data_IF_763644278104
#
_entry.id   IF_763644278104
#
_cell.length_a   1.000
_cell.length_b   1.000
_cell.length_c   1.000
_cell.angle_alpha   90.00
_cell.angle_beta   90.00
_cell.angle_gamma   90.00
#
_symmetry.space_group_name_H-M   'P 1'
#
loop_
_entity.id
_entity.type
_entity.pdbx_description
1 polymer ?
#
# COMPACT_ATOMS: atom_id res chain seq x y z
N UNK A 1 -34.22 -51.10 -13.91
CA UNK A 1 -33.86 -49.67 -14.41
C UNK A 1 -32.37 -49.13 -13.56
N UNK A 2 -31.17 -49.08 -13.56
CA UNK A 2 -30.13 -49.40 -12.90
C UNK A 2 -29.83 -47.35 -12.87
N UNK A 3 -29.78 -46.76 -11.91
CA UNK A 3 -29.25 -45.52 -12.29
C UNK A 3 -28.28 -44.95 -12.40
N UNK A 4 -27.81 -44.49 -12.83
CA UNK A 4 -26.44 -44.47 -12.81
C UNK A 4 -25.89 -42.92 -11.62
N UNK A 5 -24.87 -43.32 -10.77
CA UNK A 5 -24.57 -41.79 -10.61
C UNK A 5 -24.03 -40.85 -11.50
N UNK A 6 -24.14 -39.46 -10.98
CA UNK A 6 -23.44 -38.09 -11.34
C UNK A 6 -22.86 -38.11 -10.03
N UNK A 7 -21.92 -37.84 -9.90
CA UNK A 7 -20.86 -36.95 -9.09
C UNK A 7 -20.47 -35.25 -9.83
N UNK A 8 -21.05 -34.93 -9.45
CA UNK A 8 -20.48 -33.19 -9.81
C UNK A 8 -19.60 -32.96 -8.60
N UNK A 9 -17.73 -32.94 -9.34
CA UNK A 9 -16.93 -32.21 -8.64
C UNK A 9 -16.96 -30.59 -9.00
N UNK A 10 -17.28 -29.96 -7.54
CA UNK A 10 -16.70 -28.52 -7.31
C UNK A 10 -15.30 -28.04 -7.87
N UNK A 11 -14.84 -27.63 -8.39
CA UNK A 11 -13.40 -27.08 -8.39
C UNK A 11 -13.66 -25.88 -7.89
N UNK A 12 -13.23 -25.63 -6.51
CA UNK A 12 -13.03 -24.43 -5.38
C UNK A 12 -11.08 -23.95 -6.01
N UNK A 13 -12.01 -22.49 -6.62
CA UNK A 13 -10.49 -21.88 -7.13
C UNK A 13 -9.89 -21.25 -5.49
N UNK A 14 -8.91 -21.44 -5.13
CA UNK A 14 -8.20 -21.11 -4.25
C UNK A 14 -7.60 -19.62 -4.72
N UNK A 15 -8.25 -18.63 -4.49
CA UNK A 15 -7.41 -16.95 -5.04
C UNK A 15 -6.92 -17.00 -3.69
N UNK A 16 -5.47 -17.07 -3.79
CA UNK A 16 -4.03 -16.80 -2.89
C UNK A 16 -4.26 -15.38 -3.05
N UNK A 17 -5.34 -14.91 -2.22
CA UNK A 17 -5.23 -12.62 -2.08
C UNK A 17 -3.96 -12.72 -1.04
N UNK A 18 -3.01 -11.80 -1.85
CA UNK A 18 -1.80 -11.04 -0.84
C UNK A 18 -2.47 -11.13 -0.07
N UNK A 19 -2.01 -10.83 1.25
CA UNK A 19 -1.92 -10.58 2.48
C UNK A 19 -1.31 -9.20 2.37
N UNK A 20 -1.70 -8.05 2.17
CA UNK A 20 -0.89 -6.73 2.68
C UNK A 20 -1.39 -6.46 4.07
N UNK A 21 -0.02 -6.45 4.42
CA UNK A 21 0.27 -5.80 5.76
C UNK A 21 -0.38 -4.47 5.97
N UNK A 22 -1.48 -4.17 6.28
CA UNK A 22 -1.73 -2.69 6.78
C UNK A 22 -1.25 -2.57 8.18
N UNK A 23 -0.47 -1.79 8.78
CA UNK A 23 -0.61 -1.19 9.90
C UNK A 23 -0.87 -0.09 10.22
N UNK A 24 -1.39 0.52 11.49
CA UNK A 24 -1.84 1.46 11.44
C UNK A 24 -0.81 3.06 11.81
N UNK A 25 -1.13 3.78 10.99
CA UNK A 25 0.16 4.98 11.50
C UNK A 25 -0.36 6.00 12.68
N UNK A 26 0.15 6.35 13.51
CA UNK A 26 -0.57 7.24 15.15
C UNK A 26 0.09 8.61 14.43
N UNK A 27 -0.63 9.60 14.39
CA UNK A 27 -0.16 11.05 14.35
C UNK A 27 1.05 11.37 14.87
N UNK A 28 1.65 12.38 14.10
CA UNK A 28 3.24 12.58 14.10
C UNK A 28 4.38 11.35 15.10
N UNK A 29 3.64 10.28 14.32
CA UNK A 29 4.81 8.84 14.50
C UNK A 29 5.33 8.92 13.07
N UNK A 30 6.47 8.57 13.19
CA UNK A 30 7.15 8.53 11.15
C UNK A 30 7.21 6.48 11.76
N UNK A 31 6.44 6.37 10.28
CA UNK A 31 6.80 4.92 9.36
C UNK A 31 7.70 4.86 8.37
N UNK A 32 8.42 3.32 8.46
CA UNK A 32 9.43 3.44 7.53
C UNK A 32 8.45 2.75 6.69
N UNK A 33 9.40 3.50 5.00
CA UNK A 33 7.96 2.73 3.56
C UNK A 33 9.50 2.24 3.07
N UNK A 34 9.40 1.02 2.04
CA UNK A 34 10.23 1.20 1.40
C UNK A 34 9.34 0.78 -0.24
N UNK A 35 9.85 1.42 -1.08
CA UNK A 35 9.61 1.08 -2.71
C UNK A 35 10.74 0.42 -3.63
N UNK A 36 11.56 -0.48 -3.03
CA UNK A 36 12.13 -1.35 -3.54
C UNK A 36 13.40 -0.29 -4.11
N UNK A 37 13.88 0.35 -4.63
CA UNK A 37 15.01 1.31 -5.29
C UNK A 37 15.30 2.47 -4.29
N UNK A 38 13.83 3.13 -4.11
CA UNK A 38 13.83 3.99 -2.81
C UNK A 38 12.90 4.28 -1.26
N UNK A 39 13.54 4.27 -0.72
CA UNK A 39 13.52 4.08 1.07
C UNK A 39 12.96 5.30 1.70
N UNK A 40 11.70 5.10 2.82
CA UNK A 40 11.76 6.50 3.44
C UNK A 40 10.89 6.57 4.29
N UNK A 41 10.30 7.84 4.86
CA UNK A 41 9.52 7.62 6.08
C UNK A 41 8.40 8.87 5.20
N UNK A 42 7.06 8.10 6.29
CA UNK A 42 6.13 8.90 6.18
C UNK A 42 4.91 8.93 7.56
N UNK A 43 5.27 9.85 7.76
CA UNK A 43 3.98 10.71 8.77
C UNK A 43 2.64 11.66 8.43
N UNK A 44 1.97 11.91 9.39
CA UNK A 44 0.79 12.70 9.31
C UNK A 44 0.81 13.54 10.62
N UNK A 45 -0.07 15.18 10.40
CA UNK A 45 -0.50 15.76 11.44
C UNK A 45 -1.70 15.87 10.90
N UNK A 46 -2.48 16.07 12.44
CA UNK A 46 -4.07 16.71 12.20
C UNK A 46 -4.06 18.37 11.97
N UNK A 47 -4.74 18.30 10.90
CA UNK A 47 -4.99 19.65 10.59
C UNK A 47 -6.49 20.07 10.42
N UNK A 48 -6.58 21.11 10.28
CA UNK A 48 -8.25 21.89 10.18
C UNK A 48 -9.54 21.15 9.01
N UNK A 49 -8.57 21.40 7.79
CA UNK A 49 -9.15 20.82 6.31
C UNK A 49 -8.79 18.98 5.83
N UNK A 50 -7.69 18.42 6.89
CA UNK A 50 -7.65 17.02 6.78
C UNK A 50 -6.36 16.52 7.40
N UNK A 51 -6.16 15.53 7.71
CA UNK A 51 -4.49 15.03 7.66
C UNK A 51 -3.22 15.30 6.63
N UNK A 52 -2.36 16.28 6.88
CA UNK A 52 -1.04 16.23 6.30
C UNK A 52 -0.26 15.07 6.41
N UNK A 53 -0.65 14.51 4.80
CA UNK A 53 0.84 13.72 4.95
C UNK A 53 1.55 13.80 4.41
N UNK A 54 2.64 13.68 4.92
CA UNK A 54 4.26 14.24 4.31
C UNK A 54 4.61 12.33 4.11
N UNK A 55 5.45 12.36 3.18
CA UNK A 55 6.67 11.24 3.13
C UNK A 55 7.71 11.98 2.16
N UNK A 56 8.62 11.38 2.90
CA UNK A 56 10.22 11.73 2.11
C UNK A 56 11.06 10.76 1.56
N UNK A 57 11.42 10.16 0.29
CA UNK A 57 12.10 9.51 0.00
C UNK A 57 13.67 9.94 -0.14
N UNK A 58 14.30 8.78 -0.55
CA UNK A 58 15.62 9.05 -1.13
C UNK A 58 15.84 7.80 -1.39
N UNK A 59 16.84 7.72 -2.41
CA UNK A 59 17.82 6.66 -3.35
C UNK A 59 18.28 5.96 -2.19
N UNK A 60 18.36 4.42 -2.34
CA UNK A 60 19.30 3.99 -1.15
C UNK A 60 20.18 3.84 -0.79
N UNK A 61 21.38 4.29 -2.47
CA UNK A 61 22.65 4.77 -2.09
C UNK A 61 22.72 6.40 -1.95
N UNK A 62 22.25 6.66 -1.35
CA UNK A 62 22.24 8.05 -0.97
C UNK A 62 21.77 9.72 -2.02
N UNK A 63 21.12 9.43 -2.59
CA UNK A 63 19.87 10.50 -3.36
C UNK A 63 19.88 11.25 -3.04
N UNK A 64 19.36 12.53 -3.55
CA UNK A 64 18.63 13.96 -3.06
C UNK A 64 17.41 13.25 -2.48
N UNK A 65 17.20 13.83 -1.16
CA UNK A 65 15.51 13.26 -0.71
C UNK A 65 14.65 14.16 -1.40
N UNK A 66 13.30 13.27 -1.29
CA UNK A 66 12.41 14.12 -2.34
C UNK A 66 11.16 14.15 -1.16
N UNK A 67 10.75 15.24 -0.93
CA UNK A 67 8.98 14.81 -0.18
C UNK A 67 8.04 15.54 -0.76
N UNK A 68 7.12 14.50 -0.39
CA UNK A 68 5.86 14.92 -1.04
C UNK A 68 4.70 14.95 0.05
N UNK A 69 3.93 15.94 -0.48
CA UNK A 69 2.60 16.46 0.96
C UNK A 69 1.91 16.34 -0.24
N UNK A 70 0.25 15.98 1.15
CA UNK A 70 -1.02 16.12 0.04
C UNK A 70 -1.94 15.94 1.78
N UNK A 71 -2.86 16.64 1.54
CA UNK A 71 -3.99 16.24 2.39
C UNK A 71 -5.44 15.64 2.23
N UNK A 72 -4.84 14.85 2.77
CA UNK A 72 -6.50 13.68 3.19
C UNK A 72 -7.45 13.79 3.68
N UNK A 73 -8.76 13.85 3.11
CA UNK A 73 -9.97 13.92 4.00
C UNK A 73 -9.83 12.42 3.86
N UNK A 74 -11.47 12.19 4.94
CA UNK A 74 -11.89 10.51 4.98
C UNK A 74 -12.04 10.27 3.64
N UNK A 75 -11.50 8.83 3.22
CA UNK A 75 -11.97 8.03 2.11
C UNK A 75 -10.82 8.31 1.00
N UNK A 76 -9.91 9.57 1.26
CA UNK A 76 -8.83 9.58 -0.14
C UNK A 76 -7.52 8.37 0.35
N UNK A 77 -6.74 8.74 -0.73
CA UNK A 77 -5.77 7.35 -0.93
C UNK A 77 -4.84 8.51 -1.57
N UNK A 78 -3.39 8.56 -1.04
CA UNK A 78 -2.42 8.64 -1.32
C UNK A 78 -1.23 7.37 -1.54
N UNK A 79 -1.07 7.38 -3.31
CA UNK A 79 -0.27 6.40 -3.91
C UNK A 79 0.80 6.96 -4.37
N UNK A 80 2.07 6.05 -3.65
CA UNK A 80 3.59 6.17 -4.06
C UNK A 80 3.68 5.19 -4.47
N UNK A 81 4.77 4.93 -6.15
CA UNK A 81 5.28 3.94 -6.68
C UNK A 81 6.41 4.25 -7.49
N UNK A 82 7.46 3.36 -7.46
CA UNK A 82 8.77 3.42 -8.17
C UNK A 82 8.74 2.22 -9.44
N UNK A 83 8.33 2.46 -10.57
CA UNK A 83 8.77 1.67 -12.16
C UNK A 83 9.68 0.54 -11.62
N UNK A 84 9.24 -0.69 -12.42
CA UNK A 84 9.61 -1.79 -12.52
C UNK A 84 10.58 -1.84 -14.32
N UNK A 85 10.76 -3.01 -14.23
CA UNK A 85 11.20 -3.38 -15.92
C UNK A 85 9.45 -3.32 -16.93
N UNK A 86 9.93 -3.11 -18.14
CA UNK A 86 8.72 -3.39 -19.15
C UNK A 86 7.81 -4.57 -18.90
N UNK A 87 6.77 -4.32 -18.73
CA UNK A 87 5.29 -4.82 -18.17
C UNK A 87 5.18 -5.52 -17.02
N UNK A 88 6.17 -5.12 -16.43
CA UNK A 88 5.92 -5.57 -14.68
C UNK A 88 5.55 -4.99 -13.99
N UNK A 89 4.77 -5.19 -12.24
CA UNK A 89 4.00 -4.16 -11.64
C UNK A 89 5.12 -3.25 -11.21
N UNK A 90 4.47 -2.12 -10.72
CA UNK A 90 5.57 -1.39 -9.69
C UNK A 90 5.45 -1.55 -8.62
N UNK A 91 6.17 -1.22 -7.90
CA UNK A 91 6.43 -1.61 -5.94
C UNK A 91 6.00 -0.18 -5.63
N UNK A 92 4.69 -0.58 -5.02
CA UNK A 92 3.79 0.40 -4.50
C UNK A 92 3.37 0.70 -2.67
N UNK A 93 3.06 1.69 -2.05
CA UNK A 93 2.83 2.19 -1.04
C UNK A 93 1.38 3.07 -1.23
N UNK A 94 0.50 2.51 -0.56
CA UNK A 94 -0.71 3.37 -0.37
C UNK A 94 -1.12 3.58 0.69
N UNK A 95 -1.07 4.94 1.02
CA UNK A 95 -1.59 5.89 2.74
C UNK A 95 -3.06 6.03 1.85
N UNK A 96 -3.94 5.66 2.71
CA UNK A 96 -5.09 6.13 3.18
C UNK A 96 -5.69 6.55 4.26
N UNK A 97 -6.45 7.61 4.37
CA UNK A 97 -7.60 7.39 5.41
C UNK A 97 -8.84 6.87 5.45
N UNK A 98 -9.24 5.98 6.79
CA UNK A 98 -10.51 5.48 6.48
C UNK A 98 -10.79 6.14 7.98
N UNK A 99 -11.72 7.19 8.12
CA UNK A 99 -12.60 7.79 8.87
C UNK A 99 -11.21 8.48 9.97
N UNK A 100 -11.16 8.58 10.88
CA UNK A 100 -9.70 9.01 11.79
C UNK A 100 -8.51 8.32 11.99
N UNK A 101 -8.67 6.80 11.09
CA UNK A 101 -7.36 6.21 11.02
C UNK A 101 -6.47 6.44 9.58
N UNK A 102 -5.37 6.41 9.92
CA UNK A 102 -4.29 5.93 8.27
C UNK A 102 -4.26 4.36 8.64
N UNK A 103 -4.08 4.21 7.47
CA UNK A 103 -3.40 3.29 6.90
C UNK A 103 -2.06 3.01 5.94
N UNK A 104 -1.28 2.53 6.05
CA UNK A 104 -0.36 2.20 4.87
C UNK A 104 -0.27 0.59 4.72
N UNK A 105 -0.95 0.56 3.72
CA UNK A 105 -0.51 -0.49 2.73
C UNK A 105 1.11 -0.73 1.88
N UNK A 106 1.86 -1.26 1.86
CA UNK A 106 3.18 -2.03 1.14
C UNK A 106 2.69 -3.11 0.52
N UNK A 107 2.68 -2.76 -0.55
CA UNK A 107 2.27 -4.14 -1.71
C UNK A 107 3.85 -4.85 -2.02
N UNK A 108 4.09 -6.19 -1.52
CA UNK A 108 4.77 -6.95 -1.66
C UNK A 108 4.95 -7.44 -2.90
N UNK A 109 5.72 -6.46 -4.07
CA UNK A 109 6.07 -7.28 -5.29
C UNK A 109 6.65 -8.95 -5.59
N UNK A 110 5.50 -9.42 -5.73
CA UNK A 110 5.57 -10.64 -6.22
C UNK A 110 6.67 -10.82 -7.49
N UNK A 111 7.56 -11.57 -7.18
CA UNK A 111 8.38 -12.16 -8.00
C UNK A 111 8.41 -12.76 -9.02
#
# INVERSE_FOLDING_TARGET
MTFKNIAVAALALLTLGSVAAADDLKPMHSRSIDLGTMTGIAYYTVEPDGYHVVATLAQNDAGEAVRFETVLVSGQTMTLSTPRGAGMPPVKVEISRTADQIRVLEAVATN
#
